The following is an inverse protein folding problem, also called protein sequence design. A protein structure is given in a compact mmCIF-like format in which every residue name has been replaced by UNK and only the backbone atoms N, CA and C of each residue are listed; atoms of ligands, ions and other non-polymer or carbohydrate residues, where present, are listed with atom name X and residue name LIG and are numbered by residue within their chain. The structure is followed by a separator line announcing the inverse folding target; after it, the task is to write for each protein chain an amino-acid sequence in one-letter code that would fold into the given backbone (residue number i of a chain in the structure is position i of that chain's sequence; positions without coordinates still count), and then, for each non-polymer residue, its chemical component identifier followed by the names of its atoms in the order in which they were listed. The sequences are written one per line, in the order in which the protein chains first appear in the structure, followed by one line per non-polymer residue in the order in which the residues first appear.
data_IF_443472923846
#
_entry.id   IF_443472923846
#
_cell.length_a   1.000
_cell.length_b   1.000
_cell.length_c   1.000
_cell.angle_alpha   90.00
_cell.angle_beta   90.00
_cell.angle_gamma   90.00
#
_symmetry.space_group_name_H-M   'P 1'
#
loop_
_entity.id
_entity.type
_entity.pdbx_description
1 polymer ?
#
# COMPACT_ATOMS: atom_id res chain seq x y z
N UNK A 1 -20.09 -64.19 -83.65
CA UNK A 1 -21.21 -64.35 -82.56
C UNK A 1 -20.78 -64.16 -81.20
N UNK A 2 -21.06 -63.25 -80.10
CA UNK A 2 -20.58 -62.34 -79.54
C UNK A 2 -20.00 -63.15 -77.93
N UNK A 3 -19.29 -61.42 -76.82
CA UNK A 3 -19.54 -61.64 -75.32
C UNK A 3 -18.92 -62.50 -74.58
N UNK A 4 -17.96 -61.76 -73.54
CA UNK A 4 -17.74 -60.94 -72.99
C UNK A 4 -17.58 -61.22 -71.72
N UNK A 5 -16.17 -60.68 -71.19
CA UNK A 5 -15.71 -60.27 -69.93
C UNK A 5 -16.55 -59.97 -68.75
N UNK A 6 -16.74 -60.17 -67.56
CA UNK A 6 -16.88 -59.32 -66.51
C UNK A 6 -16.05 -58.67 -65.47
N UNK A 7 -15.74 -57.35 -65.17
CA UNK A 7 -14.81 -56.28 -64.05
C UNK A 7 -15.18 -56.69 -62.86
N UNK A 8 -14.17 -57.01 -62.26
CA UNK A 8 -14.63 -56.79 -60.44
C UNK A 8 -14.02 -55.45 -60.43
N UNK A 9 -14.90 -55.00 -59.81
CA UNK A 9 -14.82 -53.23 -59.43
C UNK A 9 -13.63 -53.09 -58.05
N UNK A 10 -12.77 -52.88 -58.43
CA UNK A 10 -11.83 -51.91 -56.92
C UNK A 10 -12.27 -50.82 -56.75
N UNK A 11 -12.23 -50.56 -56.12
CA UNK A 11 -12.64 -49.15 -55.27
C UNK A 11 -11.44 -48.03 -54.44
N UNK A 12 -11.14 -47.31 -55.85
CA UNK A 12 -10.02 -46.57 -55.67
C UNK A 12 -10.29 -45.37 -54.42
N UNK A 13 -9.79 -44.93 -53.11
CA UNK A 13 -10.24 -43.77 -52.56
C UNK A 13 -8.93 -43.07 -52.95
N UNK A 14 -9.73 -41.66 -53.42
CA UNK A 14 -8.82 -40.43 -54.21
C UNK A 14 -8.35 -39.77 -52.83
N UNK A 15 -6.92 -39.36 -52.60
CA UNK A 15 -6.82 -38.87 -51.48
C UNK A 15 -6.21 -37.58 -51.96
N UNK A 16 -7.39 -36.39 -51.83
CA UNK A 16 -7.07 -34.68 -52.73
C UNK A 16 -6.17 -34.32 -51.73
N UNK A 17 -5.16 -34.04 -52.42
CA UNK A 17 -3.66 -33.21 -51.24
C UNK A 17 -4.23 -32.16 -51.39
N UNK A 18 -5.04 -31.25 -50.17
CA UNK A 18 -5.22 -30.02 -50.46
C UNK A 18 -3.66 -29.31 -49.70
N UNK A 19 -3.60 -27.90 -50.99
CA UNK A 19 -2.35 -27.36 -50.94
C UNK A 19 -2.98 -26.47 -49.41
N UNK A 20 -2.20 -26.64 -47.98
CA UNK A 20 -2.18 -25.96 -46.84
C UNK A 20 -1.02 -24.67 -47.11
N UNK A 21 -1.13 -23.59 -47.34
CA UNK A 21 -0.29 -22.74 -47.33
C UNK A 21 -0.39 -22.13 -46.23
N UNK A 22 0.84 -22.21 -45.13
CA UNK A 22 0.97 -21.92 -44.18
C UNK A 22 0.62 -20.46 -43.94
N UNK A 23 -0.30 -20.23 -42.88
CA UNK A 23 -0.75 -18.72 -43.20
C UNK A 23 0.56 -18.32 -41.86
N UNK A 24 1.28 -17.48 -42.07
CA UNK A 24 1.79 -16.87 -41.17
C UNK A 24 1.03 -15.78 -40.86
N UNK A 25 0.54 -15.99 -39.62
CA UNK A 25 0.54 -15.13 -38.94
C UNK A 25 1.08 -14.49 -38.13
N UNK A 26 1.64 -13.25 -38.22
CA UNK A 26 2.50 -12.58 -37.65
C UNK A 26 2.36 -12.37 -36.36
N UNK A 27 3.07 -13.37 -35.25
CA UNK A 27 3.18 -12.82 -34.43
C UNK A 27 2.95 -11.54 -33.80
N UNK A 28 1.98 -10.17 -33.03
CA UNK A 28 1.83 -9.40 -32.86
C UNK A 28 2.90 -9.57 -32.36
N UNK A 29 3.53 -8.02 -31.94
CA UNK A 29 5.05 -8.06 -31.38
C UNK A 29 5.08 -8.16 -29.93
N UNK A 30 5.27 -9.21 -29.23
CA UNK A 30 5.29 -9.28 -27.66
C UNK A 30 5.47 -7.93 -26.85
N UNK A 31 4.61 -7.88 -25.82
CA UNK A 31 4.95 -7.09 -24.54
C UNK A 31 6.29 -7.29 -24.10
N UNK A 32 7.00 -7.72 -24.72
CA UNK A 32 8.83 -7.92 -24.10
C UNK A 32 9.51 -7.17 -24.35
N UNK A 33 9.00 -6.02 -25.59
CA UNK A 33 10.17 -4.95 -25.92
C UNK A 33 10.21 -3.61 -25.21
N UNK A 34 9.12 -3.56 -23.98
CA UNK A 34 9.48 -1.69 -22.96
C UNK A 34 9.91 -2.24 -22.00
N UNK A 35 11.02 -0.91 -21.73
CA UNK A 35 11.59 -1.44 -20.42
C UNK A 35 10.15 -1.50 -19.33
N UNK A 36 10.82 -2.15 -18.51
CA UNK A 36 9.74 -2.38 -17.20
C UNK A 36 10.02 -1.24 -16.17
N UNK A 37 8.74 -0.37 -16.19
CA UNK A 37 8.92 0.76 -15.63
C UNK A 37 8.08 0.39 -13.71
N UNK A 38 9.18 0.94 -12.66
CA UNK A 38 8.41 0.94 -11.54
C UNK A 38 8.68 1.83 -10.84
N UNK A 39 7.91 1.85 -9.25
CA UNK A 39 7.12 3.26 -9.17
C UNK A 39 7.92 3.65 -7.03
N UNK A 40 8.82 3.85 -6.90
CA UNK A 40 9.86 3.92 -5.42
C UNK A 40 8.94 5.22 -5.07
N UNK A 41 8.12 5.18 -4.32
CA UNK A 41 7.08 6.04 -3.54
C UNK A 41 8.18 5.75 -1.70
N UNK A 42 8.32 7.28 -1.46
CA UNK A 42 9.02 7.66 -0.17
C UNK A 42 7.97 7.41 0.85
N UNK A 43 8.26 7.84 2.15
CA UNK A 43 7.50 8.12 3.29
C UNK A 43 7.50 9.21 3.20
N UNK A 44 6.64 9.86 4.30
CA UNK A 44 6.05 10.98 5.04
C UNK A 44 5.08 11.55 5.34
N UNK A 45 4.60 10.37 6.16
CA UNK A 45 3.26 10.43 6.91
C UNK A 45 2.02 11.51 6.20
N UNK A 46 1.18 11.85 6.51
CA UNK A 46 0.22 12.80 5.86
C UNK A 46 0.51 13.34 3.98
N UNK A 47 2.17 13.63 4.30
CA UNK A 47 2.52 13.85 2.83
C UNK A 47 2.06 13.14 1.76
N UNK A 48 2.45 11.75 2.57
CA UNK A 48 2.56 10.41 1.50
C UNK A 48 0.93 10.51 0.78
N UNK A 49 0.24 11.07 1.13
CA UNK A 49 -1.18 11.47 0.13
C UNK A 49 -0.85 11.93 -1.08
N UNK A 50 -0.01 12.77 -1.31
CA UNK A 50 0.13 13.37 -2.44
C UNK A 50 0.83 12.17 -3.81
N UNK A 51 1.18 10.87 -3.01
CA UNK A 51 1.27 9.92 -4.01
C UNK A 51 0.53 9.55 -4.77
N UNK A 52 -0.77 9.27 -4.33
CA UNK A 52 -2.51 8.98 -5.13
C UNK A 52 -2.21 10.25 -6.45
N UNK A 53 -2.27 11.60 -6.25
CA UNK A 53 -2.54 12.43 -7.05
C UNK A 53 -0.95 12.08 -8.51
N UNK A 54 0.18 11.83 -7.74
CA UNK A 54 0.87 11.08 -8.98
C UNK A 54 0.36 9.77 -9.28
N UNK A 55 0.39 8.50 -8.89
CA UNK A 55 -0.58 7.71 -9.75
C UNK A 55 -1.79 7.88 -10.55
N UNK A 56 -2.41 9.33 -9.96
CA UNK A 56 -3.78 9.38 -10.84
C UNK A 56 -3.11 9.88 -12.35
N UNK A 57 -2.14 10.98 -12.24
CA UNK A 57 -1.46 11.53 -13.48
C UNK A 57 -0.40 10.75 -14.27
N UNK A 58 -0.24 9.66 -13.71
CA UNK A 58 0.55 8.48 -14.22
C UNK A 58 -0.19 8.06 -15.00
N UNK A 59 -1.40 6.98 -14.76
CA UNK A 59 -2.91 6.74 -15.50
C UNK A 59 -2.62 7.51 -16.50
N UNK A 60 -3.20 8.42 -16.44
CA UNK A 60 -3.88 9.83 -16.92
C UNK A 60 -3.33 9.80 -18.49
N UNK A 61 -1.69 9.98 -18.20
CA UNK A 61 -0.62 10.08 -19.22
C UNK A 61 -0.19 8.51 -19.80
N UNK A 62 -1.45 7.17 -19.24
CA UNK A 62 -1.10 6.00 -20.02
C UNK A 62 0.25 5.44 -20.02
N UNK A 63 1.38 6.19 -18.73
CA UNK A 63 2.42 5.41 -18.10
C UNK A 63 2.10 4.03 -17.69
N UNK A 64 2.87 3.52 -17.81
CA UNK A 64 2.56 1.99 -17.35
C UNK A 64 3.40 1.61 -15.49
N UNK A 65 2.90 1.21 -14.83
CA UNK A 65 3.51 1.11 -13.43
C UNK A 65 3.46 -0.40 -13.42
N UNK A 66 4.70 -1.55 -13.57
CA UNK A 66 4.70 -2.74 -13.39
C UNK A 66 5.31 -3.17 -12.36
N UNK A 67 5.38 -1.94 -11.15
CA UNK A 67 6.22 -2.83 -9.52
C UNK A 67 5.98 -1.38 -9.16
N UNK A 68 6.11 -1.36 -7.66
CA UNK A 68 5.68 -0.78 -6.68
C UNK A 68 6.96 -1.08 -5.74
N UNK A 69 8.14 -0.39 -5.32
CA UNK A 69 8.72 -0.02 -3.91
C UNK A 69 7.95 1.00 -2.70
N UNK A 70 7.28 0.80 -1.46
CA UNK A 70 7.34 1.88 -0.93
C UNK A 70 7.73 1.75 0.37
N UNK A 71 8.02 2.75 1.52
CA UNK A 71 8.34 3.13 2.43
C UNK A 71 6.88 3.89 3.24
N UNK A 72 6.50 3.48 4.53
CA UNK A 72 5.75 3.81 5.60
C UNK A 72 4.44 4.42 4.57
N UNK A 73 3.99 5.77 4.23
CA UNK A 73 2.56 6.04 3.64
C UNK A 73 2.49 5.86 2.03
N UNK A 74 3.83 5.74 1.44
CA UNK A 74 4.35 5.11 0.37
C UNK A 74 4.04 3.63 0.34
N UNK A 75 4.20 3.07 1.10
CA UNK A 75 4.10 1.68 1.18
C UNK A 75 2.80 1.62 1.17
N UNK A 76 1.23 2.05 2.24
CA UNK A 76 -0.01 1.85 2.19
C UNK A 76 -0.19 2.43 0.44
N UNK A 77 -0.26 3.61 0.05
CA UNK A 77 -0.80 3.94 -0.81
C UNK A 77 0.01 3.11 -2.06
N UNK A 78 1.36 3.06 -2.68
CA UNK A 78 1.82 1.47 -3.15
C UNK A 78 1.16 0.28 -2.99
N UNK A 79 0.95 -0.05 -1.72
CA UNK A 79 0.52 -1.39 -1.34
C UNK A 79 -0.99 -1.55 -1.87
N UNK A 80 -2.03 -0.51 -1.95
CA UNK A 80 -3.35 -0.40 -2.21
C UNK A 80 -3.18 -0.62 -3.77
N UNK A 81 -2.77 0.41 -4.69
CA UNK A 81 -2.26 0.40 -6.06
C UNK A 81 -2.03 -0.99 -6.40
N UNK A 82 -0.84 -1.60 -5.95
CA UNK A 82 -0.31 -2.76 -6.58
C UNK A 82 -1.56 -4.07 -5.99
N UNK A 83 -2.74 -3.96 -5.05
CA UNK A 83 -3.69 -4.66 -4.91
C UNK A 83 -4.65 -4.62 -5.58
N UNK A 84 -4.47 -3.52 -6.46
CA UNK A 84 -5.31 -3.10 -7.66
C UNK A 84 -6.78 -2.19 -7.30
N UNK A 85 -6.19 -1.23 -6.13
CA UNK A 85 -7.18 -0.13 -5.96
C UNK A 85 -6.75 0.65 -7.67
N UNK A 86 -7.64 1.43 -7.77
CA UNK A 86 -7.40 2.49 -8.87
C UNK A 86 -7.60 3.78 -8.34
N UNK A 87 -6.49 4.67 -8.86
CA UNK A 87 -6.30 6.51 -8.06
C UNK A 87 -7.32 6.81 -7.69
N UNK A 88 -8.47 6.88 -8.36
CA UNK A 88 -9.75 7.36 -8.24
C UNK A 88 -10.37 6.83 -6.83
N UNK A 89 -10.75 5.33 -6.57
CA UNK A 89 -10.90 4.91 -5.23
C UNK A 89 -10.00 4.84 -4.32
N UNK A 90 -8.50 5.64 -4.22
CA UNK A 90 -7.51 5.87 -3.61
C UNK A 90 -7.83 7.08 -2.89
N UNK A 91 -8.18 7.94 -3.98
CA UNK A 91 -8.86 9.41 -3.78
C UNK A 91 -10.11 9.69 -2.92
N UNK A 92 -11.19 8.66 -2.70
CA UNK A 92 -12.08 8.37 -2.45
C UNK A 92 -11.84 8.12 -1.08
N UNK A 93 -10.70 7.12 -0.54
CA UNK A 93 -10.19 6.57 0.42
C UNK A 93 -9.51 8.11 1.07
N UNK A 94 -8.97 9.02 0.23
CA UNK A 94 -8.34 10.32 1.16
C UNK A 94 -9.43 10.87 1.43
N UNK A 95 -10.71 11.00 0.87
CA UNK A 95 -11.78 12.19 1.62
C UNK A 95 -12.79 11.79 2.42
N UNK A 96 -12.67 10.15 2.53
CA UNK A 96 -13.99 9.63 3.50
C UNK A 96 -13.52 8.98 4.77
N UNK A 97 -11.88 8.83 4.22
CA UNK A 97 -11.70 7.77 5.69
C UNK A 97 -10.73 9.46 7.21
N UNK A 98 -11.70 8.87 8.74
CA UNK A 98 -11.34 9.37 9.49
C UNK A 98 -9.90 9.68 9.95
N UNK A 99 -9.00 10.29 9.06
CA UNK A 99 -7.42 9.71 9.75
C UNK A 99 -7.20 10.38 10.88
N UNK A 100 -7.70 11.79 11.29
CA UNK A 100 -7.50 11.76 12.39
C UNK A 100 -7.81 10.89 13.44
N UNK A 101 -8.79 10.38 13.64
CA UNK A 101 -9.20 9.26 14.22
C UNK A 101 -8.13 7.92 14.62
N UNK A 102 -7.92 7.74 13.11
CA UNK A 102 -7.22 6.21 12.82
C UNK A 102 -5.61 6.25 13.22
N UNK A 103 -5.44 7.88 13.70
CA UNK A 103 -3.71 8.30 13.92
C UNK A 103 -3.89 8.51 15.44
N UNK A 104 -4.66 8.81 15.81
CA UNK A 104 -4.76 9.49 17.22
C UNK A 104 -5.06 8.39 18.05
N UNK A 105 -6.04 7.53 17.63
CA UNK A 105 -6.21 6.36 18.24
C UNK A 105 -7.00 6.15 19.49
N UNK A 106 -7.53 7.62 19.45
CA UNK A 106 -8.73 7.63 20.81
C UNK A 106 -9.87 8.00 20.28
N UNK A 107 -10.64 7.16 21.35
CA UNK A 107 -12.41 7.19 21.04
C UNK A 107 -13.09 8.19 21.03
N UNK A 108 -13.72 8.98 20.38
CA UNK A 108 -14.49 9.76 19.71
C UNK A 108 -15.16 10.60 21.63
N UNK A 109 -15.05 11.63 21.78
CA UNK A 109 -15.30 12.07 23.18
C UNK A 109 -16.63 11.70 23.59
N UNK A 110 -17.64 11.69 22.63
CA UNK A 110 -19.17 10.86 22.99
C UNK A 110 -19.31 9.52 23.56
N UNK A 111 -17.97 8.59 23.55
CA UNK A 111 -18.08 7.76 23.86
C UNK A 111 -17.15 6.94 25.24
N UNK A 112 -16.62 8.24 25.53
CA UNK A 112 -15.64 7.92 26.40
C UNK A 112 -16.45 7.83 27.57
N UNK A 113 -16.02 7.32 28.71
CA UNK A 113 -16.79 7.00 30.47
C UNK A 113 -16.54 8.46 31.13
N UNK A 114 -18.09 9.26 31.64
CA UNK A 114 -17.58 10.30 32.63
C UNK A 114 -16.06 10.75 33.22
N UNK A 115 -15.98 9.52 33.82
CA UNK A 115 -14.74 9.37 34.32
C UNK A 115 -13.40 10.52 33.81
N UNK A 116 -13.19 9.69 32.02
CA UNK A 116 -12.52 10.12 31.33
C UNK A 116 -12.63 11.25 31.45
N UNK A 117 -13.96 11.97 30.52
CA UNK A 117 -14.11 13.10 30.42
C UNK A 117 -13.96 14.16 30.86
N UNK A 118 -13.87 14.06 32.44
CA UNK A 118 -13.92 15.21 33.60
C UNK A 118 -12.07 14.93 33.89
N UNK A 119 -10.92 14.02 33.71
CA UNK A 119 -9.79 13.87 33.70
C UNK A 119 -9.09 14.53 32.65
N UNK A 120 -9.68 14.98 31.96
CA UNK A 120 -9.49 15.81 30.52
C UNK A 120 -9.52 17.24 31.15
N UNK A 121 -10.13 17.58 31.90
CA UNK A 121 -10.20 19.13 32.29
C UNK A 121 -9.46 19.39 33.90
N UNK A 122 -8.93 17.94 34.39
CA UNK A 122 -8.04 18.18 35.33
C UNK A 122 -6.43 17.76 35.28
N UNK A 123 -6.25 17.42 34.13
CA UNK A 123 -4.86 16.53 33.77
C UNK A 123 -4.42 17.29 32.35
N UNK A 124 -3.36 18.13 32.58
CA UNK A 124 -2.47 18.55 31.53
C UNK A 124 -2.25 18.12 30.37
N UNK A 125 -1.82 16.78 30.90
CA UNK A 125 -0.71 15.53 30.12
C UNK A 125 -1.31 14.17 30.20
N UNK A 126 -1.67 13.46 28.87
CA UNK A 126 -2.82 12.38 28.77
C UNK A 126 -1.04 10.91 28.87
N UNK A 127 -0.16 11.00 29.43
CA UNK A 127 0.41 9.72 29.56
C UNK A 127 -0.14 8.68 30.48
N UNK A 128 0.01 7.60 29.42
CA UNK A 128 -0.79 6.59 30.20
C UNK A 128 0.49 5.81 30.81
N UNK A 129 0.99 6.39 31.87
CA UNK A 129 1.60 5.32 32.81
C UNK A 129 1.41 3.94 33.31
N UNK A 130 1.94 2.77 33.06
CA UNK A 130 1.41 1.42 33.55
C UNK A 130 2.26 0.88 34.71
N UNK A 131 1.33 0.26 34.89
CA UNK A 131 1.92 -0.07 36.37
C UNK A 131 2.24 -1.83 36.31
N UNK A 132 3.26 -2.36 36.50
CA UNK A 132 2.82 -3.81 36.08
C UNK A 132 3.74 -4.23 37.62
N UNK A 133 4.16 -6.09 37.84
CA UNK A 133 4.54 -6.04 38.96
C UNK A 133 6.25 -6.20 39.09
N UNK A 134 6.70 -5.55 37.70
CA UNK A 134 8.12 -5.34 37.37
C UNK A 134 8.54 -3.78 37.92
N UNK A 135 7.22 -2.98 38.07
CA UNK A 135 7.53 -1.82 38.10
C UNK A 135 6.99 -0.75 37.27
N UNK A 136 7.24 0.13 36.83
CA UNK A 136 6.77 1.56 36.17
C UNK A 136 7.10 1.24 34.77
N UNK A 137 5.99 0.98 33.88
CA UNK A 137 6.49 0.75 32.75
C UNK A 137 5.51 2.10 32.04
N UNK A 138 6.70 2.82 30.98
CA UNK A 138 6.22 3.39 29.96
C UNK A 138 5.65 3.06 28.73
N UNK A 139 4.57 3.75 28.00
CA UNK A 139 3.77 2.97 26.95
C UNK A 139 5.05 3.42 26.10
N UNK A 140 5.20 2.39 25.04
CA UNK A 140 6.21 1.93 23.84
C UNK A 140 6.00 2.82 22.52
N UNK A 141 4.88 3.79 22.51
CA UNK A 141 4.46 4.60 21.43
C UNK A 141 3.32 5.04 21.53
N UNK A 142 2.83 6.57 21.24
CA UNK A 142 2.28 7.53 21.69
C UNK A 142 0.84 6.56 21.38
N UNK A 143 0.97 6.32 20.29
CA UNK A 143 -0.70 5.91 19.50
C UNK A 143 0.16 3.83 19.77
N UNK A 144 -1.22 3.22 19.99
CA UNK A 144 -0.58 1.99 20.02
C UNK A 144 -1.20 1.28 18.50
N UNK A 145 -2.07 2.22 17.55
CA UNK A 145 -2.33 1.98 16.64
C UNK A 145 -3.17 0.30 15.90
N UNK A 146 -3.75 0.32 16.68
CA UNK A 146 -4.32 -0.87 16.47
C UNK A 146 -5.90 -0.38 15.88
N UNK A 147 -6.79 0.82 15.71
CA UNK A 147 -7.16 1.25 14.62
C UNK A 147 -6.98 1.30 13.48
N UNK A 148 -5.71 1.31 12.59
CA UNK A 148 -4.71 1.58 11.92
C UNK A 148 -4.87 0.24 11.26
N UNK A 149 -4.04 -0.56 12.03
CA UNK A 149 -3.81 -1.94 11.74
C UNK A 149 -5.24 -2.17 11.51
N UNK A 150 -6.83 -2.08 11.67
CA UNK A 150 -8.05 -2.57 11.48
C UNK A 150 -8.45 -2.48 10.26
N UNK A 151 -8.02 -1.12 10.31
CA UNK A 151 -8.75 -0.25 8.44
C UNK A 151 -7.44 -0.73 8.16
N UNK A 152 -6.40 -1.13 7.73
CA UNK A 152 -5.58 -2.05 6.92
C UNK A 152 -5.72 -3.14 6.64
N UNK A 153 -6.45 -4.28 7.65
CA UNK A 153 -7.25 -5.15 7.11
C UNK A 153 -8.43 -5.45 6.34
N UNK A 154 -8.83 -3.87 6.64
CA UNK A 154 -10.07 -3.85 5.59
C UNK A 154 -9.97 -3.43 4.37
N UNK A 155 -8.88 -2.58 3.84
CA UNK A 155 -8.31 -2.06 2.59
C UNK A 155 -7.94 -3.00 2.03
N UNK A 156 -7.15 -4.17 2.25
CA UNK A 156 -6.31 -4.67 2.20
C UNK A 156 -7.43 -6.04 1.90
N UNK A 157 -8.65 -6.65 2.18
CA UNK A 157 -8.92 -7.56 1.31
C UNK A 157 -9.02 -8.06 -0.06
N UNK A 158 -9.01 -7.19 -1.23
CA UNK A 158 -8.52 -7.80 -2.54
C UNK A 158 -7.36 -8.59 -2.31
N UNK A 159 -6.32 -8.51 -1.48
CA UNK A 159 -5.48 -8.92 -1.80
C UNK A 159 -5.36 -10.36 -0.43
N UNK A 160 -6.76 -10.80 0.15
CA UNK A 160 -6.63 -11.69 1.00
C UNK A 160 -6.32 -12.87 0.29
N UNK A 161 -5.57 -13.87 1.14
CA UNK A 161 -4.94 -15.20 0.39
C UNK A 161 -3.46 -15.00 -0.52
N UNK A 162 -3.47 -13.86 -0.67
CA UNK A 162 -2.07 -13.81 -1.28
C UNK A 162 -1.05 -13.38 -0.44
N UNK A 163 -0.60 -14.57 -0.24
CA UNK A 163 0.74 -14.68 0.73
C UNK A 163 2.23 -14.23 0.27
N UNK A 164 2.00 -14.10 -0.87
CA UNK A 164 3.67 -14.19 -1.98
C UNK A 164 2.91 -12.47 -2.66
N UNK A 165 3.86 -11.03 -2.57
CA UNK A 165 3.49 -9.83 -2.90
C UNK A 165 3.76 -9.91 -4.35
N UNK A 166 4.29 -10.51 -5.05
CA UNK A 166 4.87 -11.15 -6.87
C UNK A 166 3.52 -11.35 -7.50
N UNK A 167 2.78 -11.97 -6.34
CA UNK A 167 1.27 -12.05 -7.23
C UNK A 167 0.38 -11.50 -6.81
N UNK A 168 0.77 -9.93 -6.24
CA UNK A 168 -0.17 -9.03 -6.26
C UNK A 168 -0.85 -8.73 -7.74
N UNK A 169 -1.70 -7.67 -8.05
CA UNK A 169 -1.63 -7.71 -9.28
C UNK A 169 -0.59 -6.74 -9.72
N UNK A 170 0.25 -6.12 -9.31
CA UNK A 170 1.57 -5.54 -9.66
C UNK A 170 2.16 -5.68 -8.34
N UNK A 171 3.45 -6.71 -8.69
CA UNK A 171 4.83 -7.24 -7.67
C UNK A 171 4.55 -5.74 -7.04
N UNK A 172 4.94 -5.58 -5.25
CA UNK A 172 5.20 -4.44 -4.34
C UNK A 172 5.78 -5.30 -3.45
N UNK A 173 7.03 -3.92 -3.05
CA UNK A 173 7.48 -4.36 -1.79
C UNK A 173 7.53 -3.41 -0.53
N UNK A 174 7.52 -3.41 0.53
CA UNK A 174 7.43 -2.90 1.77
C UNK A 174 8.47 -2.24 2.05
N UNK A 175 9.47 -1.17 3.04
CA UNK A 175 9.91 -1.27 3.42
C UNK A 175 9.59 -0.78 5.12
N UNK A 176 10.76 -1.81 5.44
CA UNK A 176 10.84 -1.75 7.25
C UNK A 176 12.45 -1.83 7.69
N UNK A 177 12.32 -1.27 9.06
CA UNK A 177 14.20 -1.23 9.48
C UNK A 177 13.35 -2.18 10.99
N UNK A 178 14.67 -3.40 11.34
CA UNK A 178 14.77 -4.03 12.41
C UNK A 178 14.77 -2.78 13.15
N UNK A 179 14.44 -2.85 14.09
CA UNK A 179 14.85 -1.99 15.41
C UNK A 179 15.74 -1.93 16.34
N UNK A 180 16.31 -3.27 16.47
CA UNK A 180 17.67 -3.49 17.03
C UNK A 180 18.81 -3.38 16.12
N UNK A 181 18.87 -3.98 14.89
CA UNK A 181 20.28 -4.05 13.77
C UNK A 181 19.94 -2.63 13.16
N UNK A 182 18.93 -1.79 12.86
CA UNK A 182 19.05 -0.65 11.52
C UNK A 182 19.26 -1.32 10.58
N UNK A 183 18.88 -2.53 10.04
CA UNK A 183 18.75 -3.22 8.66
C UNK A 183 17.61 -2.88 8.66
N UNK A 184 18.15 -2.92 6.86
CA UNK A 184 16.76 -3.10 5.62
C UNK A 184 16.09 -3.81 5.97
N UNK A 185 14.72 -3.80 6.17
CA UNK A 185 13.70 -5.11 5.94
C UNK A 185 12.89 -5.24 5.01
N UNK A 186 12.96 -5.42 3.69
CA UNK A 186 11.80 -5.83 2.70
C UNK A 186 11.11 -6.62 2.87
N UNK A 187 9.89 -6.53 2.85
CA UNK A 187 8.45 -7.11 2.82
C UNK A 187 8.03 -7.68 1.44
N UNK A 188 8.17 -8.88 1.31
CA UNK A 188 7.72 -9.48 0.29
C UNK A 188 6.70 -10.23 0.32
N UNK A 189 5.99 -10.73 1.60
CA UNK A 189 5.46 -11.69 1.69
C UNK A 189 4.69 -11.86 3.38
N UNK A 190 3.45 -12.65 3.18
CA UNK A 190 2.67 -12.55 4.29
C UNK A 190 1.69 -11.59 4.06
N UNK A 191 1.03 -10.80 5.39
CA UNK A 191 -0.28 -10.38 5.03
C UNK A 191 0.20 -9.08 4.80
N UNK A 192 -1.06 -8.57 3.61
CA UNK A 192 0.06 -7.34 3.21
C UNK A 192 -0.60 -6.39 4.17
N UNK A 193 -2.05 -5.79 4.90
CA UNK A 193 -1.82 -5.24 6.30
C UNK A 193 -0.85 -5.26 7.39
N UNK A 194 -0.02 -6.38 7.42
CA UNK A 194 0.82 -6.50 8.31
C UNK A 194 2.19 -5.66 7.86
N UNK A 195 2.33 -6.03 6.59
CA UNK A 195 3.44 -5.43 6.11
C UNK A 195 3.33 -3.79 5.76
N UNK A 196 2.28 -3.34 5.58
CA UNK A 196 1.93 -1.97 5.51
C UNK A 196 1.63 -1.78 6.78
N UNK A 197 1.33 -1.90 8.14
CA UNK A 197 1.39 -1.59 9.39
C UNK A 197 2.69 -1.44 10.15
N UNK A 198 3.39 -2.16 9.59
CA UNK A 198 5.13 -2.52 9.71
C UNK A 198 5.79 -1.19 9.48
N UNK A 199 5.74 -1.09 8.22
CA UNK A 199 6.46 -0.20 7.38
C UNK A 199 6.24 1.59 7.92
N UNK A 200 4.60 1.69 8.32
CA UNK A 200 4.38 2.63 9.22
C UNK A 200 4.65 2.54 10.20
N UNK A 201 5.30 2.15 10.98
CA UNK A 201 5.45 1.64 12.51
C UNK A 201 6.38 2.84 12.75
N UNK A 202 6.13 4.44 12.65
CA UNK A 202 7.01 5.01 12.59
C UNK A 202 7.20 5.41 14.70
N UNK A 203 8.86 4.83 14.83
CA UNK A 203 9.39 5.44 16.10
C UNK A 203 9.19 6.82 17.25
N UNK A 204 8.28 6.40 18.25
CA UNK A 204 7.67 6.97 19.40
C UNK A 204 6.23 7.90 18.73
N UNK A 205 5.74 7.79 17.54
CA UNK A 205 4.43 7.36 17.20
C UNK A 205 3.31 6.52 17.36
N UNK A 206 3.96 5.18 16.57
CA UNK A 206 3.24 3.94 16.49
C UNK A 206 4.40 2.77 17.11
N UNK A 207 3.37 2.02 18.07
CA UNK A 207 3.60 1.09 18.23
C UNK A 207 4.37 0.36 17.29
N UNK A 208 5.96 -0.52 17.46
CA UNK A 208 6.44 -1.21 16.85
C UNK A 208 5.50 -3.24 16.33
N UNK A 209 6.16 -3.59 14.85
CA UNK A 209 5.51 -4.67 14.75
C UNK A 209 6.29 -5.86 14.93
N UNK A 210 5.83 -6.57 15.64
CA UNK A 210 6.77 -8.41 15.65
C UNK A 210 6.32 -8.78 13.70
N UNK A 211 7.12 -9.29 13.21
CA UNK A 211 7.44 -9.88 11.61
C UNK A 211 8.32 -10.72 11.88
N UNK A 212 7.70 -12.17 11.38
CA UNK A 212 9.06 -13.18 11.49
C UNK A 212 10.20 -13.19 13.32
N UNK A 213 9.42 -13.07 14.44
CA UNK A 213 10.58 -13.05 15.33
C UNK A 213 11.35 -11.33 15.16
N UNK A 214 11.21 -10.52 14.68
CA UNK A 214 11.60 -9.32 14.49
C UNK A 214 11.12 -8.45 15.01
N UNK A 215 11.57 -7.21 15.67
CA UNK A 215 10.65 -6.32 15.99
C UNK A 215 11.01 -4.89 15.04
N UNK A 216 10.09 -4.87 14.17
CA UNK A 216 10.06 -4.04 12.66
C UNK A 216 9.18 -2.51 13.37
N UNK A 217 10.44 -1.30 12.81
CA UNK A 217 9.79 0.05 12.62
C UNK A 217 9.48 0.51 11.57
N UNK A 218 8.88 1.76 11.29
CA UNK A 218 9.52 2.43 10.09
C UNK A 218 10.30 2.34 9.17
N UNK A 219 10.32 2.24 7.59
CA UNK A 219 11.58 1.80 7.11
C UNK A 219 12.29 3.22 6.99
N UNK A 220 11.49 4.19 6.96
CA UNK A 220 11.94 6.16 7.12
C UNK A 220 13.45 5.97 7.96
N UNK A 221 13.69 5.44 8.50
CA UNK A 221 14.62 5.48 9.46
C UNK A 221 16.18 4.74 8.97
N UNK A 222 16.15 3.93 7.80
CA UNK A 222 17.06 3.40 6.85
C UNK A 222 16.31 3.30 5.21
N UNK A 223 15.92 3.35 4.88
CA UNK A 223 15.33 3.68 3.37
C UNK A 223 14.39 4.07 2.77
N UNK A 224 13.93 5.58 3.09
CA UNK A 224 12.80 6.22 2.97
C UNK A 224 12.65 6.31 1.50
N UNK A 225 13.24 6.60 0.70
CA UNK A 225 12.60 6.39 -0.69
C UNK A 225 13.34 5.07 -1.82
N UNK A 226 13.35 4.17 -1.35
CA UNK A 226 13.26 2.72 -1.86
C UNK A 226 13.75 2.52 -3.59
N UNK A 227 14.17 3.48 -4.19
CA UNK A 227 14.62 2.94 -5.67
C UNK A 227 15.39 2.10 -5.31
N UNK A 228 16.23 1.46 -4.28
CA UNK A 228 17.11 0.43 -4.92
C UNK A 228 16.41 -0.91 -4.83
N UNK A 229 15.16 -0.79 -4.05
CA UNK A 229 14.39 -1.84 -3.87
C UNK A 229 13.65 -1.70 -5.18
N UNK A 230 13.33 -1.08 -5.57
CA UNK A 230 12.87 -0.76 -7.10
C UNK A 230 13.50 -1.93 -8.16
N UNK A 231 14.87 -1.28 -8.20
CA UNK A 231 15.44 -2.08 -9.13
C UNK A 231 15.94 -3.42 -8.65
N UNK A 232 16.05 -3.84 -7.71
CA UNK A 232 16.12 -5.35 -6.88
C UNK A 232 14.44 -6.24 -7.60
N UNK A 233 13.62 -5.29 -8.07
CA UNK A 233 12.48 -5.87 -8.29
C UNK A 233 12.34 -5.58 -10.02
N UNK A 234 13.64 -5.54 -10.51
CA UNK A 234 13.91 -5.69 -12.21
C UNK A 234 13.38 -4.50 -13.00
N UNK A 235 13.37 -3.55 -12.21
CA UNK A 235 12.77 -2.15 -12.77
C UNK A 235 14.53 -1.32 -13.60
N UNK A 236 13.79 -1.45 -15.06
CA UNK A 236 14.93 -0.83 -16.16
C UNK A 236 14.62 0.34 -15.87
N UNK A 237 13.68 1.11 -15.56
CA UNK A 237 13.38 2.47 -15.28
C UNK A 237 12.71 2.73 -13.83
N UNK A 238 13.00 3.23 -13.22
CA UNK A 238 12.17 4.08 -12.00
C UNK A 238 12.37 4.80 -12.19
N UNK A 239 11.06 5.41 -11.75
CA UNK A 239 9.84 6.79 -11.23
C UNK A 239 9.93 6.62 -9.99
N UNK A 240 10.81 7.93 -9.00
CA UNK A 240 10.87 7.71 -7.52
C UNK A 240 10.01 9.12 -7.37
N UNK A 241 9.90 8.95 -6.33
CA UNK A 241 8.50 10.39 -5.92
C UNK A 241 8.60 10.59 -4.75
N UNK A 242 9.75 11.98 -4.48
CA UNK A 242 10.24 12.14 -3.07
C UNK A 242 9.37 13.28 -2.45
N UNK A 243 8.98 13.40 -1.16
CA UNK A 243 8.15 14.21 -0.32
C UNK A 243 9.15 14.97 0.75
N UNK A 244 10.73 14.53 0.58
CA UNK A 244 11.10 15.57 1.48
C UNK A 244 11.98 16.81 1.39
N UNK A 245 11.32 17.61 1.67
CA UNK A 245 12.09 19.27 2.04
C UNK A 245 13.14 19.10 2.17
N UNK A 246 13.95 20.22 1.74
CA UNK A 246 15.26 20.54 2.03
C UNK A 246 15.08 20.88 3.81
N UNK A 247 16.15 20.81 4.09
CA UNK A 247 16.35 20.79 5.70
C UNK A 247 16.10 22.35 6.28
N UNK A 248 16.45 23.26 5.57
CA UNK A 248 16.20 24.67 5.97
C UNK A 248 15.31 25.24 5.90
N UNK A 249 14.79 24.44 5.65
CA UNK A 249 12.76 25.63 5.54
C UNK A 249 11.85 24.93 6.36
N UNK A 250 12.27 23.55 7.17
CA UNK A 250 10.93 23.18 8.18
C UNK A 250 10.76 23.92 9.17
N UNK A 251 9.58 23.93 9.60
CA UNK A 251 9.07 24.15 10.66
C UNK A 251 9.78 23.31 11.99
N UNK A 252 9.88 24.32 12.83
CA UNK A 252 10.44 23.84 14.55
C UNK A 252 9.20 22.63 14.79
N UNK A 253 9.85 21.65 14.99
CA UNK A 253 9.36 20.61 16.39
C UNK A 253 8.43 21.11 17.55
N UNK A 254 7.43 20.62 17.86
CA UNK A 254 6.20 21.23 18.45
C UNK A 254 6.57 20.27 19.59
N UNK A 255 6.77 19.18 20.03
CA UNK A 255 6.62 17.61 21.02
C UNK A 255 7.65 16.76 20.83
N UNK A 256 8.23 16.29 21.49
CA UNK A 256 9.55 15.08 21.85
C UNK A 256 9.29 14.61 20.58
N UNK A 257 8.23 13.70 20.72
CA UNK A 257 8.09 12.73 19.26
C UNK A 257 8.19 13.33 17.91
N UNK A 258 8.15 14.64 17.86
CA UNK A 258 8.53 15.32 16.46
C UNK A 258 9.63 15.80 16.34
N UNK A 259 10.51 15.92 17.29
CA UNK A 259 11.97 16.15 17.17
C UNK A 259 12.45 15.04 17.29
N UNK A 260 12.59 13.56 17.84
CA UNK A 260 12.80 12.26 17.15
C UNK A 260 12.41 11.79 15.94
N UNK A 261 11.39 12.21 15.79
CA UNK A 261 11.43 12.12 14.26
C UNK A 261 11.97 13.12 13.27
N UNK A 262 12.27 14.28 13.75
CA UNK A 262 12.63 14.88 12.81
C UNK A 262 14.48 14.69 12.60
N UNK A 263 14.81 14.10 13.99
CA UNK A 263 16.43 13.57 13.54
C UNK A 263 16.36 12.55 13.15
N UNK A 264 15.58 11.20 12.75
CA UNK A 264 15.37 10.36 12.04
C UNK A 264 15.27 11.14 10.39
N UNK A 265 14.55 11.75 10.64
CA UNK A 265 14.76 11.88 9.02
C UNK A 265 15.41 12.94 8.33
N UNK A 266 16.47 13.47 9.44
CA UNK A 266 17.94 14.27 9.49
C UNK A 266 19.16 13.11 8.72
N UNK A 267 18.80 11.78 9.39
CA UNK A 267 20.02 11.14 9.36
C UNK A 267 19.61 10.02 7.80
N UNK A 268 18.40 9.68 7.92
CA UNK A 268 18.06 9.38 6.45
C UNK A 268 18.48 10.22 5.28
N UNK A 269 18.68 11.58 4.97
CA UNK A 269 18.98 12.53 4.12
C UNK A 269 19.78 11.87 3.08
N UNK A 270 21.15 11.63 3.47
CA UNK A 270 21.77 11.18 2.77
C UNK A 270 21.32 9.82 2.15
N UNK A 271 21.18 9.28 2.91
CA UNK A 271 20.25 7.97 1.87
C UNK A 271 19.65 8.32 0.47
N UNK A 272 18.42 9.28 1.40
CA UNK A 272 17.59 10.16 -0.19
C UNK A 272 18.16 10.45 -0.99
N UNK A 273 19.20 11.13 -0.50
CA UNK A 273 20.01 12.22 -1.72
C UNK A 273 20.95 10.93 -2.78
N UNK A 274 21.39 9.92 -2.16
CA UNK A 274 21.53 9.07 -3.32
C UNK A 274 20.37 8.07 -4.25
N UNK A 275 19.51 7.98 -3.00
CA UNK A 275 18.35 7.24 -4.39
C UNK A 275 17.91 8.33 -5.42
N UNK A 276 17.96 9.29 -5.19
CA UNK A 276 17.30 10.76 -6.19
C UNK A 276 18.35 10.38 -7.70
N UNK A 277 19.72 10.29 -6.98
CA UNK A 277 20.75 9.97 -8.20
C UNK A 277 20.30 8.75 -8.88
N UNK A 278 20.34 7.89 -8.21
CA UNK A 278 20.14 6.28 -8.95
C UNK A 278 19.06 6.25 -9.70
N UNK A 279 17.68 7.86 -9.59
CA UNK A 279 16.42 7.29 -10.33
C UNK A 279 16.45 7.74 -11.32
N UNK A 280 15.91 6.95 -12.41
CA UNK A 280 15.61 7.63 -14.00
C UNK A 280 14.53 9.09 -14.15
N UNK A 281 13.80 8.78 -12.95
CA UNK A 281 12.79 10.32 -13.18
C UNK A 281 12.61 11.15 -11.54
N UNK A 282 12.67 11.68 -11.02
CA UNK A 282 11.88 12.26 -10.17
C UNK A 282 10.86 13.35 -9.85
N UNK A 283 10.29 12.86 -9.17
CA UNK A 283 8.89 13.47 -9.09
C UNK A 283 8.93 13.85 -7.57
N UNK A 284 8.96 15.41 -7.48
CA UNK A 284 8.87 16.08 -6.05
C UNK A 284 7.98 16.74 -5.70
N UNK A 285 6.72 16.60 -5.16
CA UNK A 285 5.47 17.69 -4.87
C UNK A 285 6.28 18.42 -4.16
N UNK A 286 5.54 19.67 -4.03
CA UNK A 286 5.52 20.65 -3.46
C UNK A 286 4.71 20.88 -2.29
N UNK A 287 5.13 19.86 -1.18
CA UNK A 287 4.79 19.91 0.28
C UNK A 287 5.16 20.46 1.62
N UNK A 288 5.62 21.33 1.16
CA UNK A 288 7.00 21.80 2.38
C UNK A 288 5.66 22.69 3.74
N UNK A 289 4.73 22.78 3.20
CA UNK A 289 4.33 23.84 3.79
C UNK A 289 3.20 23.44 4.66
N UNK A 290 3.24 21.85 5.03
CA UNK A 290 2.64 20.75 5.46
C UNK A 290 3.43 19.75 6.81
N UNK A 291 2.82 19.78 7.93
CA UNK A 291 3.61 18.63 8.38
C UNK A 291 3.28 16.91 7.83
N UNK A 292 3.99 16.20 8.53
CA UNK A 292 4.03 14.21 8.80
C UNK A 292 2.42 14.36 9.33
N UNK A 293 1.66 14.74 10.38
CA UNK A 293 0.51 14.68 10.83
C UNK A 293 -0.70 15.64 10.23
N UNK A 294 -0.22 16.30 9.19
CA UNK A 294 -1.81 17.07 8.83
C UNK A 294 -2.69 16.59 7.65
N UNK A 295 -3.17 15.47 8.48
CA UNK A 295 -4.53 14.81 7.59
C UNK A 295 -5.41 15.32 6.89
N UNK A 296 -5.74 17.08 7.66
CA UNK A 296 -7.17 17.44 7.19
C UNK A 296 -6.66 18.47 5.68
N UNK A 297 -5.53 17.88 5.04
CA UNK A 297 -5.47 18.61 3.48
C UNK A 297 -5.36 17.45 2.52
N UNK A 298 -5.72 16.57 2.66
CA UNK A 298 -5.59 15.18 2.13
C UNK A 298 -6.09 16.10 0.63
N UNK A 299 -6.80 16.49 -0.32
CA UNK A 299 -7.28 16.60 -1.66
C UNK A 299 -6.15 18.51 -1.66
N UNK A 300 -5.31 19.20 -1.03
CA UNK A 300 -5.06 20.20 -1.64
C UNK A 300 -3.34 18.98 -1.92
N UNK A 301 -3.19 17.79 -0.83
CA UNK A 301 -1.65 17.20 -1.17
C UNK A 301 -1.95 15.98 -2.57
N UNK A 302 -2.45 15.36 -2.46
CA UNK A 302 -3.36 14.68 -3.81
C UNK A 302 -2.54 15.44 -5.24
N UNK A 303 -3.42 16.82 -5.47
CA UNK A 303 -3.49 17.82 -5.81
C UNK A 303 -1.89 18.40 -6.11
N UNK A 304 -1.08 18.41 -5.47
CA UNK A 304 0.58 18.74 -5.04
C UNK A 304 1.19 17.53 -6.01
N UNK A 305 0.83 16.00 -5.80
CA UNK A 305 1.67 15.18 -6.43
C UNK A 305 1.28 14.60 -7.92
N UNK A 306 0.03 15.46 -8.33
CA UNK A 306 -0.56 15.83 -9.81
C UNK A 306 0.32 16.78 -10.38
N UNK A 307 0.30 18.15 -9.99
CA UNK A 307 1.23 18.92 -10.14
C UNK A 307 2.62 18.36 -10.40
N UNK A 308 3.24 17.65 -9.58
CA UNK A 308 4.61 17.50 -9.80
C UNK A 308 4.60 16.57 -11.14
N UNK A 309 3.99 15.13 -10.60
CA UNK A 309 3.84 14.59 -12.22
C UNK A 309 3.47 15.13 -13.43
N UNK A 310 2.78 16.33 -13.83
CA UNK A 310 2.74 17.07 -14.73
C UNK A 310 3.68 18.39 -15.22
N UNK A 311 4.70 18.33 -14.15
CA UNK A 311 5.50 19.05 -14.04
C UNK A 311 7.10 18.00 -14.97
N UNK A 312 6.64 17.00 -15.20
CA UNK A 312 7.84 15.99 -15.86
C UNK A 312 7.26 15.22 -17.12
N UNK A 313 6.20 16.22 -17.46
CA UNK A 313 5.30 15.44 -19.17
C UNK A 313 5.81 14.47 -20.26
N UNK A 314 6.90 15.68 -20.34
CA UNK A 314 7.92 15.11 -21.15
C UNK A 314 9.00 14.01 -21.57
N UNK A 315 9.49 13.84 -19.86
CA UNK A 315 9.99 12.10 -19.72
C UNK A 315 8.85 11.37 -19.33
N UNK A 316 7.77 11.70 -19.05
CA UNK A 316 7.18 10.79 -18.71
C UNK A 316 6.04 10.05 -19.67
N UNK A 317 6.02 10.70 -20.76
CA UNK A 317 5.09 10.78 -21.82
C UNK A 317 5.86 9.73 -22.93
N UNK A 318 7.09 9.89 -23.18
CA UNK A 318 8.35 8.95 -23.45
C UNK A 318 8.06 7.38 -23.10
N UNK A 319 7.24 7.02 -21.70
CA UNK A 319 7.22 5.66 -21.12
C UNK A 319 5.37 5.23 -21.52
N UNK A 320 4.66 6.64 -22.24
CA UNK A 320 3.22 5.72 -22.62
C UNK A 320 3.49 5.17 -23.17
N UNK A 321 1.76 3.92 -23.05
CA UNK A 321 1.49 2.83 -23.81
C UNK A 321 0.81 3.34 -24.92
N UNK A 322 0.27 3.03 -25.87
CA UNK A 322 -0.70 2.96 -26.76
C UNK A 322 -2.27 2.41 -25.97
N UNK A 323 -3.57 3.10 -26.43
CA UNK A 323 -4.64 2.85 -25.97
C UNK A 323 -4.62 1.35 -25.85
N UNK A 324 -4.31 0.01 -26.70
CA UNK A 324 -4.71 -1.34 -26.43
C UNK A 324 -3.75 -1.78 -25.56
N UNK A 325 -2.81 -1.75 -25.49
CA UNK A 325 -1.84 -1.96 -24.51
C UNK A 325 -1.96 -1.11 -23.37
N UNK A 326 -2.37 0.16 -23.18
CA UNK A 326 -2.90 0.75 -21.97
C UNK A 326 -4.17 -0.04 -21.16
N UNK A 327 -5.32 -0.48 -22.40
CA UNK A 327 -6.58 -1.28 -21.56
C UNK A 327 -6.01 -2.35 -20.91
N UNK A 328 -5.14 -3.36 -21.60
CA UNK A 328 -4.66 -4.54 -21.34
C UNK A 328 -3.85 -4.91 -19.90
N UNK A 329 -2.97 -3.60 -19.55
CA UNK A 329 -2.27 -3.25 -18.39
C UNK A 329 -3.16 -2.44 -17.22
N UNK A 330 -4.17 -2.06 -17.64
CA UNK A 330 -5.38 -1.78 -16.61
C UNK A 330 -5.98 -3.37 -16.74
N UNK A 331 -6.73 -3.96 -17.38
CA UNK A 331 -7.24 -5.06 -16.82
C UNK A 331 -6.64 -6.17 -16.06
N UNK A 332 -4.81 -5.73 -16.46
CA UNK A 332 -4.45 -6.73 -14.96
C UNK A 332 -4.01 -6.24 -14.14
N UNK A 333 -3.76 -4.93 -13.81
CA UNK A 333 -3.47 -4.46 -12.48
C UNK A 333 -5.03 -4.10 -11.63
N UNK A 334 -6.53 -3.91 -12.40
CA UNK A 334 -7.74 -3.87 -11.82
C UNK A 334 -8.02 -5.25 -11.07
N UNK A 335 -8.49 -5.55 -9.79
CA UNK A 335 -9.15 -6.17 -8.92
C UNK A 335 -10.00 -6.03 -8.06
N UNK A 336 -11.39 -6.57 -8.88
CA UNK A 336 -12.79 -6.50 -8.12
C UNK A 336 -12.12 -7.16 -6.42
N UNK A 337 -13.05 -6.44 -5.55
CA UNK A 337 -13.76 -6.63 -4.16
C UNK A 337 -13.81 -8.23 -4.32
N UNK A 338 -13.26 -9.50 -3.56
CA UNK A 338 -13.75 -10.52 -3.41
C UNK A 338 -14.73 -10.46 -2.51
N UNK A 339 -15.65 -11.41 -2.70
CA UNK A 339 -16.77 -12.05 -2.17
C UNK A 339 -16.03 -12.82 -0.86
N UNK A 340 -16.11 -12.44 0.36
CA UNK A 340 -15.95 -13.29 1.31
C UNK A 340 -16.67 -13.79 2.26
N UNK A 341 -17.60 -15.39 2.14
CA UNK A 341 -18.27 -16.00 2.70
C UNK A 341 -17.72 -16.31 3.77
N UNK A 342 -18.15 -15.88 5.07
CA UNK A 342 -18.10 -15.70 6.40
C UNK A 342 -18.41 -17.22 6.98
N UNK A 343 -17.21 -18.02 6.97
CA UNK A 343 -17.47 -19.72 7.65
C UNK A 343 -17.67 -19.59 9.28
N UNK A 344 -16.89 -18.94 9.62
CA UNK A 344 -17.05 -18.91 11.75
C UNK A 344 -16.44 -17.42 11.62
N UNK A 345 -16.95 -17.11 13.20
CA UNK A 345 -16.79 -16.18 13.87
C UNK A 345 -15.96 -16.41 14.76
N UNK A 346 -15.09 -16.06 15.66
CA UNK A 346 -14.59 -16.83 16.67
C UNK A 346 -13.96 -15.43 17.44
N UNK A 347 -14.35 -15.25 18.94
CA UNK A 347 -14.17 -14.41 19.85
C UNK A 347 -12.97 -14.57 20.98
N UNK A 348 -12.13 -13.80 21.38
CA UNK A 348 -11.26 -14.29 22.42
C UNK A 348 -10.68 -12.76 22.85
N UNK A 349 -12.08 -12.32 23.72
CA UNK A 349 -11.23 -11.72 24.58
C UNK A 349 -10.22 -11.29 25.32
N UNK A 350 -9.23 -10.55 25.37
CA UNK A 350 -8.25 -9.90 26.02
C UNK A 350 -8.17 -10.16 28.01
N UNK A 351 -7.35 -10.62 28.78
CA UNK A 351 -7.40 -10.42 29.97
C UNK A 351 -8.02 -9.55 30.35
N UNK A 352 -9.03 -9.27 31.29
CA UNK A 352 -10.45 -8.95 31.92
C UNK A 352 -10.97 -8.03 31.54
N UNK A 353 -11.26 -8.46 29.79
CA UNK A 353 -12.32 -8.44 29.11
C UNK A 353 -13.50 -9.17 29.20
N UNK A 354 -15.02 -8.98 29.75
CA UNK A 354 -15.98 -9.89 29.63
C UNK A 354 -16.59 -10.42 28.31
N UNK A 355 -16.45 -11.63 28.49
CA UNK A 355 -16.59 -12.24 26.51
C UNK A 355 -18.25 -11.87 26.38
N UNK A 356 -19.13 -12.07 27.44
CA UNK A 356 -20.26 -11.88 26.61
C UNK A 356 -20.57 -9.83 26.99
N UNK A 357 -19.70 -9.46 26.84
CA UNK A 357 -19.76 -7.93 26.63
C UNK A 357 -19.36 -7.84 24.94
N UNK A 358 -18.10 -8.11 24.59
CA UNK A 358 -17.94 -8.04 23.64
C UNK A 358 -18.67 -9.12 22.58
N UNK A 359 -18.96 -10.23 23.01
CA UNK A 359 -19.90 -11.02 21.71
C UNK A 359 -20.77 -10.36 21.57
N UNK A 360 -21.57 -9.46 22.06
CA UNK A 360 -22.99 -8.28 22.25
C UNK A 360 -22.97 -7.37 21.50
N UNK A 361 -21.17 -6.90 21.41
CA UNK A 361 -21.31 -5.55 20.11
C UNK A 361 -20.66 -6.38 18.93
N UNK A 362 -20.48 -7.81 18.71
CA UNK A 362 -20.00 -8.29 17.51
C UNK A 362 -21.37 -8.32 16.77
N UNK A 363 -21.73 -7.81 15.53
CA UNK A 363 -23.56 -8.39 15.16
C UNK A 363 -22.98 -9.36 13.76
N UNK A 364 -21.51 -9.27 13.13
CA UNK A 364 -21.10 -10.52 12.07
C UNK A 364 -21.70 -11.77 12.64
N UNK A 365 -22.23 -12.21 11.38
CA UNK A 365 -22.71 -13.87 11.47
C UNK A 365 -22.06 -14.62 10.35
N UNK A 366 -21.94 -16.20 11.01
CA UNK A 366 -21.46 -16.98 10.08
C UNK A 366 -22.11 -17.05 8.69
N UNK A 367 -22.41 -17.56 7.87
CA UNK A 367 -23.35 -17.73 6.48
C UNK A 367 -23.51 -16.67 5.86
N UNK A 368 -23.14 -15.62 6.23
CA UNK A 368 -23.11 -14.65 5.14
C UNK A 368 -21.77 -14.09 4.46
N UNK A 369 -21.78 -13.34 3.63
CA UNK A 369 -20.25 -12.51 3.09
C UNK A 369 -20.15 -11.47 4.53
N UNK A 370 -18.78 -11.74 4.26
CA UNK A 370 -18.12 -10.17 4.64
C UNK A 370 -18.57 -8.96 4.37
N UNK A 371 -19.28 -7.99 5.37
CA UNK A 371 -19.31 -6.70 4.90
C UNK A 371 -18.40 -5.57 5.77
N UNK A 372 -17.24 -5.00 5.29
CA UNK A 372 -16.10 -4.40 5.39
C UNK A 372 -16.41 -3.00 6.63
N UNK A 373 -18.24 -2.62 6.03
CA UNK A 373 -18.33 -1.31 6.65
C UNK A 373 -19.51 -1.76 7.95
N UNK A 374 -19.89 -2.83 7.96
CA UNK A 374 -20.34 -3.43 9.25
C UNK A 374 -19.26 -3.93 10.15
N UNK A 375 -17.92 -4.60 9.17
CA UNK A 375 -16.80 -4.79 10.57
C UNK A 375 -16.31 -4.09 10.79
N UNK A 376 -15.90 -2.54 10.27
CA UNK A 376 -15.22 -1.32 10.78
C UNK A 376 -15.86 -1.00 12.03
N UNK A 377 -17.56 -0.72 11.57
CA UNK A 377 -18.34 0.51 12.93
C UNK A 377 -18.10 -0.86 13.79
N UNK A 378 -18.18 -2.11 13.62
CA UNK A 378 -17.95 -3.10 14.91
C UNK A 378 -16.70 -2.82 15.94
N UNK A 379 -15.62 -2.59 15.09
CA UNK A 379 -14.22 -2.39 15.39
C UNK A 379 -14.28 -1.39 16.40
N UNK A 380 -15.05 0.10 15.79
CA UNK A 380 -15.15 1.18 16.68
C UNK A 380 -16.08 1.14 17.63
N UNK A 381 -17.25 0.23 18.20
CA UNK A 381 -17.41 0.02 19.32
C UNK A 381 -16.58 -0.98 20.47
N UNK A 382 -15.82 -1.32 19.96
CA UNK A 382 -14.84 -2.14 21.27
C UNK A 382 -13.30 -1.44 21.63
#
# INVERSE_FOLDING_TARGET
MPRSVPLRRTLGFLIALGALTPSLVAAEPGEDARPKVCVALSGGGALGLAHVGVLRELEAMQVPVDCIAGTSMGAIVGGLYAAGYSPAELEELVATLDWTSLIRDRPDRRHLPYRRKVDDLNYLTHWELGVSKQGIRLPDALVSGHRLGAELQLLTLRAAGIDDFDRLPLPFRAVAADASTAETIVLDHGALATALRASMAVPGLFAPVEVDGRLLVDGGVVSNLPVAVARELGAAVVIAVDLHAPVAERQRPKSIAGVLSQSLDALSQREVARAVEDADIVLRPEVDEWGLLDFDVGEELVERGAEATRGQADALQALALDEAAWRRHLERQRRAEPTLPIRQVVIEPGPGLPQAAVARSVRTRPGGDLDPLLLSGELERL
#
